data_IF_938217942935
#
_entry.id   IF_938217942935
#
_cell.length_a   1.000
_cell.length_b   1.000
_cell.length_c   1.000
_cell.angle_alpha   90.00
_cell.angle_beta   90.00
_cell.angle_gamma   90.00
#
_symmetry.space_group_name_H-M   'P 1'
#
loop_
_entity.id
_entity.type
_entity.pdbx_description
1 polymer ?
#
# COMPACT_ATOMS: atom_id res chain seq x y z
N UNK A 1 2.73 -4.56 1.79
CA UNK A 1 4.24 -3.18 2.65
C UNK A 1 3.37 -2.12 3.56
N UNK A 2 2.00 -0.88 2.74
CA UNK A 2 1.33 -0.24 3.73
C UNK A 2 0.66 -0.54 5.05
N UNK A 3 0.42 -1.70 5.00
CA UNK A 3 -0.25 -2.23 6.26
C UNK A 3 0.33 -2.39 7.74
N UNK A 4 1.78 -2.02 7.45
CA UNK A 4 2.83 -1.85 8.14
C UNK A 4 3.55 -3.22 9.20
N UNK A 5 2.94 -4.17 8.76
CA UNK A 5 3.62 -5.22 9.46
C UNK A 5 4.76 -6.07 8.91
N UNK A 6 4.98 -5.58 7.73
CA UNK A 6 6.41 -6.16 7.46
C UNK A 6 7.27 -4.79 7.33
N UNK A 7 8.62 -5.06 7.84
CA UNK A 7 9.43 -4.13 8.28
C UNK A 7 10.58 -4.46 7.66
N UNK A 8 11.10 -5.82 7.22
CA UNK A 8 12.21 -5.94 6.68
C UNK A 8 11.78 -7.19 5.76
N UNK A 9 12.88 -7.46 4.47
CA UNK A 9 12.74 -8.41 3.70
C UNK A 9 12.89 -9.89 4.15
N UNK A 10 13.43 -9.62 5.66
CA UNK A 10 13.50 -10.96 6.13
C UNK A 10 12.17 -11.56 6.98
N UNK A 11 10.86 -10.45 6.84
CA UNK A 11 9.78 -11.01 7.30
C UNK A 11 9.08 -11.72 6.67
N UNK A 12 9.35 -11.95 5.50
CA UNK A 12 8.94 -13.02 4.36
C UNK A 12 9.04 -14.23 4.37
N UNK A 13 8.09 -15.13 4.39
CA UNK A 13 7.97 -16.61 4.39
C UNK A 13 8.77 -16.92 3.21
N UNK A 14 9.18 -18.48 3.27
CA UNK A 14 9.88 -19.13 2.25
C UNK A 14 8.50 -19.26 0.93
N UNK A 15 9.07 -18.79 -0.11
CA UNK A 15 8.44 -19.25 -1.23
C UNK A 15 7.59 -17.38 -1.59
N UNK A 16 8.34 -16.60 -0.80
CA UNK A 16 7.09 -15.63 -0.74
C UNK A 16 7.61 -14.70 -2.00
N UNK A 17 6.67 -14.87 -3.17
CA UNK A 17 6.79 -13.67 -3.77
C UNK A 17 7.26 -13.01 -3.82
N UNK A 18 6.72 -11.72 -3.11
CA UNK A 18 7.50 -10.66 -2.72
C UNK A 18 8.76 -10.42 -2.65
N UNK A 19 9.47 -11.08 -2.33
CA UNK A 19 10.80 -11.66 -1.77
C UNK A 19 11.78 -11.33 -2.93
N UNK A 20 11.21 -11.45 -4.73
CA UNK A 20 11.74 -11.28 -5.27
C UNK A 20 11.37 -10.21 -6.13
N UNK A 21 10.83 -9.29 -5.53
CA UNK A 21 9.86 -7.82 -6.30
C UNK A 21 11.36 -6.70 -5.67
N UNK A 22 11.38 -6.18 -6.93
CA UNK A 22 12.66 -5.26 -6.46
C UNK A 22 12.44 -3.92 -5.68
N UNK A 23 11.39 -3.80 -5.54
CA UNK A 23 10.67 -2.37 -4.20
C UNK A 23 10.72 -3.46 -2.99
N UNK A 24 11.60 -4.72 -2.87
CA UNK A 24 11.41 -5.00 -1.24
C UNK A 24 12.84 -5.52 -1.49
N UNK A 25 13.61 -4.82 -2.48
CA UNK A 25 15.16 -5.51 -2.26
C UNK A 25 15.46 -4.95 -0.69
N UNK A 26 16.62 -5.40 -0.19
CA UNK A 26 17.35 -4.85 0.96
C UNK A 26 18.13 -3.37 0.68
N UNK A 27 18.17 -3.28 -0.56
CA UNK A 27 18.52 -1.43 -0.54
C UNK A 27 17.49 -0.80 -0.69
N UNK A 28 16.25 -0.81 -1.82
CA UNK A 28 15.16 -0.50 -1.31
C UNK A 28 13.98 0.03 -0.30
N UNK A 29 14.03 -1.55 0.73
CA UNK A 29 12.87 -1.81 1.10
C UNK A 29 13.35 -0.55 2.82
N UNK A 30 14.10 0.10 3.11
CA UNK A 30 14.38 0.91 4.12
C UNK A 30 13.58 2.05 3.36
N UNK A 31 14.22 2.72 2.37
CA UNK A 31 13.24 3.95 1.20
C UNK A 31 11.60 4.11 1.24
N UNK A 32 11.66 2.80 1.27
CA UNK A 32 10.09 2.48 0.64
C UNK A 32 9.58 2.49 2.22
N UNK A 33 10.12 1.94 3.35
CA UNK A 33 9.44 2.52 4.96
C UNK A 33 9.18 3.50 5.18
N UNK A 34 9.98 4.45 4.94
CA UNK A 34 9.37 5.62 5.26
C UNK A 34 8.23 6.56 4.91
N UNK A 35 7.31 6.19 3.61
CA UNK A 35 6.14 6.25 3.60
C UNK A 35 5.19 5.17 4.53
N UNK A 36 5.38 4.33 4.52
CA UNK A 36 4.74 3.52 5.56
C UNK A 36 5.02 4.27 7.08
N UNK A 37 5.85 4.62 7.45
CA UNK A 37 5.54 5.10 8.86
C UNK A 37 4.89 6.45 9.02
N UNK A 38 5.02 7.71 7.79
CA UNK A 38 3.96 8.42 7.83
C UNK A 38 2.70 8.07 7.54
N UNK A 39 2.29 7.04 6.73
CA UNK A 39 1.03 6.68 6.72
C UNK A 39 0.73 5.90 7.82
N UNK A 40 1.41 5.58 8.72
CA UNK A 40 0.96 4.66 9.81
C UNK A 40 0.92 5.85 10.94
N UNK A 41 1.75 6.97 11.25
CA UNK A 41 1.29 8.01 11.58
C UNK A 41 -0.12 9.18 11.90
N UNK A 42 -0.18 9.42 10.63
CA UNK A 42 -1.83 9.69 10.05
C UNK A 42 -2.87 8.62 10.38
N UNK A 43 -2.31 7.32 10.43
CA UNK A 43 -3.10 6.18 10.99
C UNK A 43 -3.50 6.69 12.10
N UNK A 44 -2.53 6.52 13.30
CA UNK A 44 -2.45 6.55 14.46
C UNK A 44 -3.09 7.75 15.17
N UNK A 45 -2.95 9.08 14.65
CA UNK A 45 -4.30 10.18 15.05
C UNK A 45 -5.47 10.10 14.61
N UNK A 46 -5.81 9.33 13.58
CA UNK A 46 -7.11 8.98 13.10
C UNK A 46 -7.92 7.61 13.89
N UNK A 47 -7.19 7.36 14.66
CA UNK A 47 -7.51 5.94 15.26
C UNK A 47 -7.69 4.92 15.00
N UNK A 48 -7.29 4.26 13.71
CA UNK A 48 -7.25 3.08 12.80
C UNK A 48 -6.42 2.72 12.29
N UNK A 49 -6.15 1.66 11.60
CA UNK A 49 -5.07 0.81 10.92
C UNK A 49 -4.56 1.63 9.57
N UNK A 50 -3.38 1.47 9.59
CA UNK A 50 -2.62 1.91 8.17
C UNK A 50 -3.13 1.42 6.76
N UNK A 51 -4.05 -0.18 7.35
CA UNK A 51 -4.74 -1.04 6.12
C UNK A 51 -5.84 0.04 5.99
N UNK A 52 -6.07 0.08 6.53
CA UNK A 52 -8.26 0.82 7.40
C UNK A 52 -7.28 2.38 6.38
N UNK A 53 -6.89 3.21 6.94
CA UNK A 53 -6.51 4.57 6.26
C UNK A 53 -6.57 4.41 5.13
N UNK A 54 -5.61 3.67 4.46
CA UNK A 54 -4.77 3.31 3.25
C UNK A 54 -6.15 3.05 2.09
N UNK A 55 -7.06 1.72 2.67
CA UNK A 55 -8.32 2.08 1.87
C UNK A 55 -9.52 3.12 1.59
N UNK A 56 -9.48 2.97 2.47
CA UNK A 56 -10.44 4.42 2.69
C UNK A 56 -9.95 5.42 1.89
N UNK A 57 -8.84 6.29 1.84
CA UNK A 57 -8.23 7.31 1.44
C UNK A 57 -8.41 6.93 -0.27
N UNK A 58 -8.51 5.27 -0.53
CA UNK A 58 -8.33 4.93 -2.13
C UNK A 58 -10.24 4.85 -2.37
N UNK A 59 -11.13 4.92 -1.05
CA UNK A 59 -12.43 5.00 -1.73
C UNK A 59 -12.58 6.98 -2.04
N UNK A 60 -11.99 7.36 -1.29
CA UNK A 60 -12.09 8.59 -1.02
C UNK A 60 -11.48 9.39 -2.56
N UNK A 61 -11.17 8.81 -3.35
CA UNK A 61 -10.66 9.37 -4.83
C UNK A 61 -11.47 9.72 -5.77
N UNK A 62 -12.65 8.65 -5.47
CA UNK A 62 -14.07 9.12 -6.39
C UNK A 62 -15.21 8.04 -6.37
N UNK A 63 -16.28 8.03 -6.71
CA UNK A 63 -17.27 7.15 -6.57
C UNK A 63 -17.06 5.65 -7.56
N UNK A 64 -16.19 5.78 -8.63
CA UNK A 64 -15.67 5.16 -9.22
C UNK A 64 -13.87 4.16 -8.94
N UNK A 65 -13.78 4.50 -8.02
CA UNK A 65 -12.80 3.80 -7.43
C UNK A 65 -12.94 2.39 -6.12
N UNK A 66 -13.10 1.19 -6.63
CA UNK A 66 -13.19 0.17 -6.21
C UNK A 66 -12.19 -0.86 -5.51
N UNK A 67 -12.09 -0.54 -4.18
CA UNK A 67 -10.73 -1.28 -3.46
C UNK A 67 -11.19 -2.81 -3.16
N UNK A 68 -10.56 -3.73 -3.72
CA UNK A 68 -10.78 -5.35 -4.06
C UNK A 68 -9.66 -6.16 -3.24
N UNK A 69 -9.49 -5.76 -1.71
CA UNK A 69 -8.72 -6.19 -0.93
C UNK A 69 -8.58 -7.69 -0.71
N UNK A 70 -7.95 -9.00 -1.30
CA UNK A 70 -7.77 -10.36 -0.62
C UNK A 70 -7.46 -10.35 0.43
N UNK A 71 -8.03 -11.50 0.70
CA UNK A 71 -7.16 -11.88 2.27
C UNK A 71 -8.01 -13.54 2.59
N UNK A 72 -7.29 -14.56 3.67
CA UNK A 72 -7.91 -15.51 3.89
C UNK A 72 -7.91 -16.04 4.96
N UNK A 73 -7.63 -14.22 6.18
CA UNK A 73 -7.73 -14.28 7.24
C UNK A 73 -9.14 -13.19 7.66
N UNK A 74 -9.52 -14.06 8.70
CA UNK A 74 -10.95 -13.38 9.24
C UNK A 74 -10.75 -12.04 9.58
N UNK A 75 -9.73 -11.94 10.84
CA UNK A 75 -9.58 -10.46 11.27
C UNK A 75 -9.48 -9.36 9.70
N UNK A 76 -8.41 -9.91 8.65
CA UNK A 76 -8.18 -8.97 8.09
C UNK A 76 -9.09 -8.47 7.45
N UNK A 77 -10.39 -9.30 7.12
CA UNK A 77 -11.53 -9.31 6.32
C UNK A 77 -12.06 -8.11 6.87
N UNK A 78 -12.22 -8.14 8.54
CA UNK A 78 -12.91 -7.68 9.28
C UNK A 78 -12.15 -5.81 9.03
N UNK A 79 -10.98 -5.76 9.62
CA UNK A 79 -10.34 -4.82 9.28
C UNK A 79 -10.36 -4.21 7.77
N UNK A 80 -10.33 -4.58 6.79
CA UNK A 80 -10.71 -4.32 5.34
C UNK A 80 -12.25 -3.63 5.24
N UNK A 81 -13.31 -4.30 5.75
CA UNK A 81 -14.48 -3.73 5.57
C UNK A 81 -14.35 -2.37 6.67
N UNK A 82 -14.12 -2.47 7.65
CA UNK A 82 -13.75 -1.26 8.74
C UNK A 82 -13.49 -0.42 8.19
N UNK A 83 -12.57 -0.40 7.39
CA UNK A 83 -12.20 0.88 6.44
C UNK A 83 -13.12 1.64 5.82
N UNK A 84 -14.48 1.14 5.44
CA UNK A 84 -15.80 1.83 5.39
C UNK A 84 -16.43 3.08 5.73
N UNK A 85 -15.85 2.86 7.49
CA UNK A 85 -16.45 3.50 8.79
C UNK A 85 -15.81 4.77 9.03
N UNK A 86 -14.53 4.86 8.24
CA UNK A 86 -13.61 6.15 8.04
C UNK A 86 -14.07 7.05 6.98
N UNK A 87 -14.28 8.51 7.77
CA UNK A 87 -14.40 9.20 6.77
C UNK A 87 -13.21 10.31 7.11
N UNK A 88 -12.50 10.56 5.56
CA UNK A 88 -11.86 11.26 5.68
C UNK A 88 -12.70 12.84 5.67
N UNK A 89 -11.54 13.62 6.19
CA UNK A 89 -11.76 15.55 5.97
C UNK A 89 -10.61 15.61 4.46
N UNK A 90 -10.93 16.36 4.18
CA UNK A 90 -10.32 17.52 2.39
C UNK A 90 -8.77 17.43 3.38
N UNK A 91 -8.46 17.60 4.12
CA UNK A 91 -7.22 18.13 4.78
C UNK A 91 -6.38 16.91 5.14
N UNK A 92 -6.96 15.68 5.89
CA UNK A 92 -6.43 14.55 5.79
C UNK A 92 -6.19 13.74 4.61
N UNK A 93 -7.07 13.53 3.62
CA UNK A 93 -7.42 13.66 2.16
C UNK A 93 -5.87 13.98 1.48
N UNK A 94 -5.70 15.28 1.86
CA UNK A 94 -4.65 16.29 1.12
C UNK A 94 -3.31 15.80 2.04
N UNK A 95 -3.25 15.47 3.26
CA UNK A 95 -1.96 15.30 4.12
C UNK A 95 -1.30 13.76 3.52
N UNK A 96 -2.43 12.58 3.36
CA UNK A 96 -1.92 11.10 2.88
C UNK A 96 -1.51 11.09 1.34
N UNK A 97 -2.11 12.35 0.59
CA UNK A 97 -1.36 12.67 -1.09
C UNK A 97 -0.10 12.92 -1.30
N UNK A 98 -0.03 14.37 -0.17
CA UNK A 98 1.14 14.89 -0.16
C UNK A 98 2.44 14.17 0.55
N UNK A 99 2.05 12.77 1.31
CA UNK A 99 3.06 12.01 1.89
C UNK A 99 3.38 10.85 1.13
N UNK A 100 2.11 10.65 -0.15
CA UNK A 100 2.64 9.81 -1.46
C UNK A 100 3.53 10.55 -2.45
N UNK A 101 2.90 11.17 -2.79
CA UNK A 101 3.86 12.53 -3.48
C UNK A 101 4.96 12.64 -3.37
N UNK A 102 5.72 13.02 -1.99
CA UNK A 102 7.17 13.15 -1.52
C UNK A 102 7.90 12.10 -1.23
N UNK A 103 6.97 10.98 -1.31
CA UNK A 103 7.80 9.55 -1.06
C UNK A 103 8.34 9.46 -2.76
N UNK A 104 9.75 8.97 -2.36
CA UNK A 104 10.58 8.18 -3.60
C UNK A 104 10.66 6.94 -3.29
N UNK A 105 9.30 6.26 -3.68
CA UNK A 105 9.30 4.78 -4.03
C UNK A 105 10.03 4.05 -4.89
N UNK A 106 10.95 3.52 -4.54
CA UNK A 106 12.21 2.98 -4.80
C UNK A 106 12.01 1.68 -5.26
N UNK A 107 12.25 0.83 -6.34
CA UNK A 107 12.20 -0.46 -6.80
C UNK A 107 10.84 -0.38 -7.53
N UNK A 108 11.27 -1.40 -9.00
CA UNK A 108 10.28 -1.86 -9.87
C UNK A 108 8.52 -2.86 -8.70
N UNK A 109 7.56 -2.70 -9.44
CA UNK A 109 6.60 -3.87 -8.93
C UNK A 109 6.90 -5.39 -8.67
N UNK A 110 7.35 -5.56 -10.12
CA UNK A 110 7.74 -6.72 -10.49
C UNK A 110 8.93 -6.79 -11.28
N UNK A 111 9.83 -7.87 -11.35
CA UNK A 111 10.84 -7.93 -12.17
C UNK A 111 10.81 -8.18 -13.72
N UNK A 112 11.74 -7.03 -13.77
CA UNK A 112 11.49 -6.74 -15.57
C UNK A 112 11.15 -7.38 -16.60
N UNK A 113 11.13 -9.30 -16.25
CA UNK A 113 10.65 -9.83 -17.13
C UNK A 113 9.04 -10.17 -16.81
N UNK A 114 8.86 -9.92 -16.09
CA UNK A 114 7.23 -10.03 -15.17
C UNK A 114 6.67 -8.79 -16.18
N UNK A 115 7.42 -7.52 -15.52
CA UNK A 115 6.51 -6.35 -15.82
C UNK A 115 6.44 -6.57 -17.08
N UNK A 116 6.82 -7.03 -18.51
CA UNK A 116 6.72 -6.47 -19.67
C UNK A 116 5.58 -7.57 -20.14
N UNK A 117 4.94 -8.28 -19.37
CA UNK A 117 3.53 -9.22 -19.46
C UNK A 117 2.54 -8.77 -18.93
N UNK A 118 2.55 -7.97 -18.04
CA UNK A 118 1.92 -7.07 -17.14
C UNK A 118 0.48 -5.70 -18.42
N UNK A 119 1.69 -5.67 -19.49
CA UNK A 119 1.23 -4.55 -20.06
C UNK A 119 0.83 -5.12 -21.98
N UNK A 120 1.27 -6.12 -22.03
CA UNK A 120 1.31 -7.17 -23.38
C UNK A 120 0.41 -6.43 -24.59
N UNK A 121 -0.91 -6.48 -24.36
CA UNK A 121 -1.62 -5.95 -25.40
C UNK A 121 -2.59 -4.65 -25.03
N UNK A 122 -1.66 -3.60 -23.76
CA UNK A 122 -2.70 -2.45 -23.81
C UNK A 122 -1.74 -1.52 -24.46
N UNK A 123 -2.27 -0.15 -25.83
CA UNK A 123 -1.73 0.32 -26.39
C UNK A 123 -0.88 1.47 -25.88
N UNK A 124 0.03 2.31 -26.30
CA UNK A 124 0.28 3.38 -25.95
C UNK A 124 -0.58 4.56 -25.76
N UNK A 125 -0.24 4.84 -24.67
CA UNK A 125 -1.14 6.31 -24.63
C UNK A 125 -0.72 7.43 -25.72
#
# INVERSE_FOLDING_TARGET
MLGGQIRSPKDFGEGDFRSFAPRFSAENFPKNLELVDKITAIAKKKDCTPSQLTLAWLMAQGDDIIPIPGTTNLQRLEENIGAMKIKLSNEEEQEIRQACENAEVKGARYPEAFAKACFADTPPL
#
